data_IF_805280617536
#
_entry.id   IF_805280617536
#
_cell.length_a   1.000
_cell.length_b   1.000
_cell.length_c   1.000
_cell.angle_alpha   90.00
_cell.angle_beta   90.00
_cell.angle_gamma   90.00
#
_symmetry.space_group_name_H-M   'P 1'
#
loop_
_entity.id
_entity.type
_entity.pdbx_description
1 polymer ?
#
# COMPACT_ATOMS: atom_id res chain seq x y z
N UNK A 1 7.87 19.15 2.88
CA UNK A 1 7.21 18.66 2.77
C UNK A 1 5.28 19.18 3.08
N UNK A 2 4.47 19.13 1.85
CA UNK A 2 3.25 20.25 1.91
C UNK A 2 1.90 19.82 2.89
N UNK A 3 1.67 21.00 3.47
CA UNK A 3 1.01 21.02 4.67
C UNK A 3 -0.02 20.17 4.44
N UNK A 4 -0.98 19.35 5.39
CA UNK A 4 -2.52 18.66 4.82
C UNK A 4 -2.08 17.58 4.04
N UNK A 5 -1.20 16.70 3.54
CA UNK A 5 -0.90 15.92 2.29
C UNK A 5 -0.41 15.05 3.42
N UNK A 6 -1.05 13.21 3.20
CA UNK A 6 -1.54 12.67 3.89
C UNK A 6 -0.44 11.38 2.86
N UNK A 7 0.45 11.09 3.62
CA UNK A 7 1.16 10.13 2.99
C UNK A 7 1.00 8.66 3.44
N UNK A 8 0.38 7.88 3.05
CA UNK A 8 0.10 6.35 3.21
C UNK A 8 1.14 5.34 2.11
N UNK A 9 2.35 4.35 3.50
CA UNK A 9 3.81 3.28 3.48
C UNK A 9 2.77 2.36 3.49
N UNK A 10 3.12 1.39 2.11
CA UNK A 10 3.00 0.01 2.76
C UNK A 10 4.28 -0.57 2.53
N UNK A 11 4.64 -1.35 3.65
CA UNK A 11 5.60 -2.15 3.73
C UNK A 11 5.25 -3.78 3.80
N UNK A 12 5.08 -4.32 2.56
CA UNK A 12 4.67 -6.02 2.84
C UNK A 12 5.31 -7.22 2.40
N UNK A 13 5.61 -8.06 3.52
CA UNK A 13 6.62 -8.93 3.40
C UNK A 13 6.19 -9.99 2.45
N UNK A 14 6.78 -10.42 1.29
CA UNK A 14 6.47 -10.98 0.55
C UNK A 14 7.52 -12.69 1.04
N UNK A 15 7.81 -12.63 1.70
CA UNK A 15 8.76 -13.94 1.77
C UNK A 15 7.89 -15.41 2.44
N UNK A 16 8.46 -16.27 2.44
CA UNK A 16 7.78 -17.12 2.33
C UNK A 16 7.16 -17.80 4.03
N UNK A 17 7.56 -16.60 4.76
CA UNK A 17 7.03 -16.78 6.32
C UNK A 17 5.90 -16.56 5.86
N UNK A 18 5.54 -15.83 4.98
CA UNK A 18 4.04 -15.55 4.84
C UNK A 18 3.03 -16.51 4.33
N UNK A 19 3.40 -17.88 3.83
CA UNK A 19 2.63 -19.20 2.95
C UNK A 19 1.29 -19.34 4.04
N UNK A 20 0.80 -19.10 3.19
CA UNK A 20 -0.93 -19.47 3.40
C UNK A 20 -1.39 -17.92 3.85
N UNK A 21 -1.03 -17.02 4.01
CA UNK A 21 -1.75 -15.73 4.38
C UNK A 21 -1.73 -14.75 3.37
N UNK A 22 -1.44 -15.12 2.08
CA UNK A 22 -1.19 -14.07 1.36
C UNK A 22 -2.32 -13.28 0.97
N UNK A 23 -2.96 -14.07 0.86
CA UNK A 23 -4.92 -14.02 1.02
C UNK A 23 -5.53 -12.43 1.48
N UNK A 24 -5.20 -12.92 2.91
CA UNK A 24 -5.52 -11.97 4.20
C UNK A 24 -4.65 -10.95 4.26
N UNK A 25 -3.15 -11.04 3.65
CA UNK A 25 -2.71 -9.98 3.37
C UNK A 25 -2.69 -9.07 2.69
N UNK A 26 -3.35 -9.48 1.02
CA UNK A 26 -3.85 -8.77 -0.17
C UNK A 26 -5.02 -8.15 0.36
N UNK A 27 -5.97 -8.88 1.31
CA UNK A 27 -7.27 -8.23 1.44
C UNK A 27 -7.42 -7.17 2.54
N UNK A 28 -6.27 -7.36 3.51
CA UNK A 28 -5.91 -6.24 4.25
C UNK A 28 -5.95 -4.95 3.41
N UNK A 29 -4.30 -5.39 2.93
CA UNK A 29 -4.07 -4.08 1.66
C UNK A 29 -4.99 -3.80 0.99
N UNK A 30 -5.65 -4.38 0.35
CA UNK A 30 -7.37 -3.67 -0.27
C UNK A 30 -8.63 -3.03 0.40
N UNK A 31 -8.74 -3.73 1.72
CA UNK A 31 -9.47 -3.26 2.92
C UNK A 31 -8.83 -1.33 3.04
N UNK A 32 -7.40 -1.41 3.12
CA UNK A 32 -7.21 -0.30 3.50
C UNK A 32 -7.31 0.60 2.48
N UNK A 33 -6.76 0.47 1.57
CA UNK A 33 -6.89 1.55 0.39
C UNK A 33 -8.06 1.84 -0.14
N UNK A 34 -9.02 1.15 0.07
CA UNK A 34 -10.71 1.35 -0.48
C UNK A 34 -11.32 2.29 1.07
N UNK A 35 -10.82 2.12 2.51
CA UNK A 35 -10.98 3.11 3.17
C UNK A 35 -10.35 4.87 3.55
N UNK A 36 -8.91 4.87 2.38
CA UNK A 36 -8.34 5.89 2.20
C UNK A 36 -9.09 6.63 1.24
N UNK A 37 -9.06 5.81 -0.12
CA UNK A 37 -10.05 6.26 -1.18
C UNK A 37 -11.53 7.07 -0.99
N UNK A 38 -12.14 6.30 0.21
CA UNK A 38 -13.14 7.43 0.53
C UNK A 38 -12.80 8.41 1.66
N UNK A 39 -11.41 8.79 2.10
CA UNK A 39 -11.46 9.67 3.26
C UNK A 39 -11.13 11.14 2.08
N UNK A 40 -11.58 12.08 2.21
CA UNK A 40 -11.61 13.47 1.39
C UNK A 40 -9.98 14.14 2.01
N UNK A 41 -9.75 14.56 0.86
CA UNK A 41 -7.65 14.98 1.47
C UNK A 41 -6.90 14.61 0.25
N UNK A 42 -5.93 15.22 0.10
CA UNK A 42 -4.48 14.75 -0.67
C UNK A 42 -3.74 13.52 -0.05
N UNK A 43 -3.51 12.58 -0.46
CA UNK A 43 -2.86 11.15 0.00
C UNK A 43 -2.21 10.52 -1.09
N UNK A 44 -0.90 10.38 -1.00
CA UNK A 44 0.15 9.31 -1.60
C UNK A 44 0.29 8.51 -0.86
N UNK A 45 0.54 7.31 -1.69
CA UNK A 45 0.39 5.99 -1.27
C UNK A 45 1.74 5.58 -1.77
N UNK A 46 2.73 5.27 -0.91
CA UNK A 46 4.18 3.81 -1.35
C UNK A 46 3.52 3.05 -0.90
N UNK A 47 4.02 1.92 -2.07
CA UNK A 47 4.16 0.46 -1.67
C UNK A 47 5.20 -0.30 -2.43
N UNK A 48 5.88 -0.89 -0.95
CA UNK A 48 6.90 -1.55 -1.28
C UNK A 48 6.89 -2.75 -0.44
N UNK A 49 7.41 -4.11 -1.64
CA UNK A 49 7.20 -5.56 -1.39
C UNK A 49 8.74 -6.03 -1.17
N UNK A 50 8.83 -6.24 0.57
CA UNK A 50 10.14 -6.61 0.74
C UNK A 50 10.29 -8.31 0.89
N UNK A 51 11.22 -8.81 0.43
CA UNK A 51 12.71 -10.40 1.12
C UNK A 51 13.60 -10.09 1.77
N UNK A 52 14.50 -10.96 0.98
CA UNK A 52 15.83 -10.86 0.88
C UNK A 52 16.16 -10.00 -0.32
N UNK A 53 15.37 -9.22 -0.80
CA UNK A 53 15.36 -7.79 -1.74
C UNK A 53 14.04 -6.96 -1.65
N UNK A 54 14.29 -5.64 -2.10
CA UNK A 54 12.69 -4.79 -1.78
C UNK A 54 12.51 -4.39 -3.08
N UNK A 55 11.18 -4.48 -3.31
CA UNK A 55 10.01 -4.30 -4.90
C UNK A 55 9.56 -3.02 -4.54
N UNK A 56 9.83 -1.92 -5.63
CA UNK A 56 8.71 -0.82 -5.46
C UNK A 56 7.38 -0.66 -6.24
N UNK A 57 6.63 -1.01 -5.60
CA UNK A 57 5.30 -1.40 -6.33
C UNK A 57 4.46 0.48 -7.07
N UNK A 58 4.46 1.29 -5.72
CA UNK A 58 3.80 2.92 -6.02
C UNK A 58 5.14 3.30 -5.46
N UNK A 59 5.61 4.42 -5.93
CA UNK A 59 6.36 5.62 -5.51
C UNK A 59 5.25 6.62 -5.30
N UNK A 60 4.91 6.87 -4.17
CA UNK A 60 4.31 8.49 -3.81
C UNK A 60 3.20 8.57 -4.98
N UNK A 61 2.36 7.89 -5.45
CA UNK A 61 1.29 7.30 -6.63
C UNK A 61 -0.24 8.03 -5.68
N UNK A 62 -0.44 9.33 -6.38
CA UNK A 62 -1.98 9.56 -6.08
C UNK A 62 -2.67 8.52 -5.51
N UNK A 63 -3.27 8.54 -4.69
CA UNK A 63 -4.69 7.52 -3.96
C UNK A 63 -5.77 7.04 -4.95
N UNK A 64 -6.08 7.97 -6.28
CA UNK A 64 -6.84 8.47 -7.44
C UNK A 64 -6.53 7.85 -8.75
N UNK A 65 -4.99 7.12 -8.78
CA UNK A 65 -4.91 6.36 -9.17
C UNK A 65 -4.32 4.54 -9.16
N UNK A 66 -4.25 4.43 -8.37
CA UNK A 66 -3.98 2.84 -7.55
C UNK A 66 -5.15 2.01 -7.55
N UNK A 67 -4.83 1.06 -8.36
CA UNK A 67 -5.71 -0.72 -8.15
C UNK A 67 -5.10 -1.14 -6.75
N UNK A 68 -6.67 -2.23 -6.64
CA UNK A 68 -6.17 -3.18 -5.91
C UNK A 68 -5.11 -4.42 -6.75
N UNK A 69 -4.58 -4.88 -5.45
CA UNK A 69 -4.15 -6.08 -5.63
C UNK A 69 -4.37 -7.21 -5.97
#
# INVERSE_FOLDING_TARGET
MKKGLTELVFILDKSGSMGGLEKDTIGGYNSMLAKQQAVEGECHITTVLFDNNYEMLHDRTPKKVILFL
#
